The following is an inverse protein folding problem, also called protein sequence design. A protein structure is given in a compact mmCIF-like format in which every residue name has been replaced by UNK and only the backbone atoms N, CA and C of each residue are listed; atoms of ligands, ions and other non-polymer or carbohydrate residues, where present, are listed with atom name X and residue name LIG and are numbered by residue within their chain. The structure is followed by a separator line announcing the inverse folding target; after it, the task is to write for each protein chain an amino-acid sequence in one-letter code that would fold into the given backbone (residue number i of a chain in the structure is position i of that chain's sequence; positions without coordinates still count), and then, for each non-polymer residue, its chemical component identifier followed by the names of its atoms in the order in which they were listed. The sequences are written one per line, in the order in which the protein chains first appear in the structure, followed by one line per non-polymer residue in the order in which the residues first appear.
data_IF_444350012181
#
_entry.id   IF_444350012181
#
_cell.length_a   1.000
_cell.length_b   1.000
_cell.length_c   1.000
_cell.angle_alpha   90.00
_cell.angle_beta   90.00
_cell.angle_gamma   90.00
#
_symmetry.space_group_name_H-M   'P 1'
#
loop_
_entity.id
_entity.type
_entity.pdbx_description
1 polymer ?
#
# COMPACT_ATOMS: atom_id res chain seq x y z
N UNK A 1 -1.38 13.16 -5.09
CA UNK A 1 -1.57 12.68 -3.67
C UNK A 1 -0.54 14.36 -3.39
N UNK A 2 -1.40 14.97 -2.00
CA UNK A 2 -0.61 16.86 -1.63
C UNK A 2 0.43 16.12 -0.98
N UNK A 3 1.41 15.54 -0.48
CA UNK A 3 2.15 15.16 -0.29
C UNK A 3 3.57 14.73 -1.26
N UNK A 4 3.38 14.73 -2.64
CA UNK A 4 4.03 14.38 -4.10
C UNK A 4 4.38 15.52 -4.77
N UNK A 5 3.39 16.74 -4.41
CA UNK A 5 3.04 17.74 -5.14
C UNK A 5 2.12 17.37 -6.31
N UNK A 6 1.03 16.47 -6.81
CA UNK A 6 0.12 15.97 -7.84
C UNK A 6 -1.06 16.34 -7.15
N UNK A 7 -1.45 16.34 -8.52
CA UNK A 7 -2.72 17.02 -8.28
C UNK A 7 -3.73 15.38 -7.96
N UNK A 8 -4.66 15.46 -7.36
CA UNK A 8 -5.36 14.58 -6.36
C UNK A 8 -5.81 13.20 -7.43
N UNK A 9 -5.82 13.15 -8.85
CA UNK A 9 -6.30 12.47 -9.79
C UNK A 9 -5.51 11.83 -10.64
N UNK A 10 -4.04 12.33 -10.17
CA UNK A 10 -2.48 11.33 -10.47
C UNK A 10 -2.27 10.32 -9.54
N UNK A 11 -1.91 8.92 -10.43
CA UNK A 11 -1.28 8.15 -9.65
C UNK A 11 0.38 7.91 -9.24
N UNK A 12 0.80 7.65 -8.26
CA UNK A 12 1.67 7.28 -7.86
C UNK A 12 3.03 6.46 -8.43
N UNK A 13 3.96 6.80 -9.11
CA UNK A 13 4.75 6.02 -9.67
C UNK A 13 6.13 5.94 -8.79
N UNK A 14 7.06 4.73 -9.38
CA UNK A 14 8.23 4.92 -8.42
C UNK A 14 9.21 5.87 -7.37
N UNK A 15 9.39 7.07 -8.42
CA UNK A 15 10.01 8.12 -7.86
C UNK A 15 9.08 9.01 -7.44
N UNK A 16 7.71 8.91 -7.38
CA UNK A 16 6.71 9.70 -5.98
C UNK A 16 6.79 9.41 -4.81
N UNK A 17 6.67 7.71 -4.64
CA UNK A 17 6.73 6.80 -3.43
C UNK A 17 8.19 7.09 -2.91
N UNK A 18 9.59 6.94 -3.63
CA UNK A 18 10.70 7.43 -3.02
C UNK A 18 10.66 8.87 -2.40
N UNK A 19 10.06 9.83 -3.20
CA UNK A 19 9.76 11.28 -1.95
C UNK A 19 8.41 11.52 -0.91
N UNK A 20 7.46 10.41 -1.14
CA UNK A 20 7.00 10.49 0.44
C UNK A 20 7.77 10.88 1.72
N UNK A 21 7.85 11.82 2.59
CA UNK A 21 8.28 12.15 3.74
C UNK A 21 7.83 11.10 4.54
N UNK A 22 8.72 10.59 5.41
CA UNK A 22 8.78 9.98 7.01
C UNK A 22 7.63 10.04 7.41
N UNK A 23 8.02 11.12 7.87
CA UNK A 23 6.90 11.68 8.74
C UNK A 23 4.91 11.70 8.15
N UNK A 24 5.47 11.89 7.00
CA UNK A 24 3.61 11.79 6.23
C UNK A 24 3.54 10.14 6.14
N UNK A 25 4.19 8.92 5.96
CA UNK A 25 3.98 8.38 5.72
C UNK A 25 3.96 7.14 7.01
N UNK A 26 4.50 7.45 8.25
CA UNK A 26 3.97 6.75 9.52
C UNK A 26 2.83 7.60 9.98
N UNK A 27 2.57 8.74 9.74
CA UNK A 27 1.06 9.58 10.04
C UNK A 27 0.20 8.94 9.47
N UNK A 28 0.24 8.27 7.83
CA UNK A 28 -0.52 7.80 7.06
C UNK A 28 -1.00 6.32 7.86
N UNK A 29 0.48 5.73 7.87
CA UNK A 29 0.34 4.30 8.58
C UNK A 29 -0.56 4.13 9.83
N UNK A 30 -0.12 5.02 10.87
CA UNK A 30 -0.83 5.13 11.96
C UNK A 30 -2.43 5.39 12.07
N UNK A 31 -2.74 5.86 10.85
CA UNK A 31 -4.48 6.24 10.56
C UNK A 31 -5.03 5.11 9.93
N UNK A 32 -4.42 4.56 9.37
CA UNK A 32 -4.84 2.93 9.36
C UNK A 32 -4.85 2.24 9.84
N UNK A 33 -3.97 1.90 10.89
CA UNK A 33 -3.90 1.13 11.69
C UNK A 33 -5.12 1.40 12.94
N UNK A 34 -4.94 2.81 13.61
CA UNK A 34 -5.83 2.95 14.83
C UNK A 34 -7.20 2.54 14.37
N UNK A 35 -7.77 2.88 12.93
CA UNK A 35 -9.05 3.57 12.52
C UNK A 35 -9.04 1.71 12.43
N UNK A 36 -8.69 0.95 11.78
CA UNK A 36 -8.37 -0.55 11.95
C UNK A 36 -8.56 -1.67 13.41
N UNK A 37 -8.23 -1.06 14.26
CA UNK A 37 -8.22 -2.15 15.52
C UNK A 37 -6.57 -2.65 14.67
N UNK A 38 -6.13 -2.26 14.28
CA UNK A 38 -4.52 -2.77 13.77
C UNK A 38 -4.50 -3.86 13.00
N UNK A 39 -5.79 -3.50 11.61
CA UNK A 39 -5.87 -4.63 10.57
C UNK A 39 -4.96 -4.07 9.49
N UNK A 40 -5.12 -2.88 9.57
CA UNK A 40 -4.76 -2.05 8.50
C UNK A 40 -3.25 -1.12 8.43
N UNK A 41 -2.76 -0.52 7.38
CA UNK A 41 -1.57 -0.42 7.26
C UNK A 41 -0.79 -0.73 6.50
N UNK A 42 0.23 0.18 6.06
CA UNK A 42 1.59 -0.22 5.29
C UNK A 42 2.58 -1.01 5.44
N UNK A 43 2.93 -0.85 7.09
CA UNK A 43 3.56 -1.98 7.80
C UNK A 43 2.86 -3.35 7.59
N UNK A 44 1.14 -2.92 7.60
CA UNK A 44 1.02 -4.47 7.64
C UNK A 44 0.89 -5.48 6.38
N UNK A 45 0.91 -4.41 5.37
CA UNK A 45 1.35 -4.80 4.29
C UNK A 45 2.35 -5.38 3.61
N UNK A 46 3.48 -4.49 4.08
CA UNK A 46 4.62 -5.35 3.89
C UNK A 46 5.36 -6.51 4.71
N UNK A 47 4.43 -6.31 5.78
CA UNK A 47 4.87 -7.83 6.47
C UNK A 47 4.24 -9.14 6.01
N UNK A 48 2.88 -8.97 5.67
CA UNK A 48 2.48 -9.73 4.63
C UNK A 48 3.68 -10.17 3.32
N UNK A 49 3.65 -9.11 2.57
CA UNK A 49 4.47 -9.27 1.75
C UNK A 49 6.15 -10.08 1.77
N UNK A 50 6.79 -10.08 2.65
CA UNK A 50 7.79 -11.02 3.73
C UNK A 50 7.19 -12.06 3.37
N UNK A 51 6.32 -12.40 4.45
CA UNK A 51 5.84 -13.43 4.60
C UNK A 51 5.19 -14.89 3.87
N UNK A 52 5.17 -13.97 2.51
CA UNK A 52 4.95 -14.20 1.44
C UNK A 52 6.00 -14.62 0.22
N UNK A 53 7.25 -14.26 1.13
CA UNK A 53 8.44 -14.41 -0.22
C UNK A 53 8.40 -13.37 -1.34
N UNK A 54 8.09 -12.25 -1.22
CA UNK A 54 8.18 -10.90 -1.62
C UNK A 54 7.57 -11.86 -3.19
N UNK A 55 6.48 -12.47 -3.39
CA UNK A 55 5.55 -12.32 -4.09
C UNK A 55 4.60 -11.64 -4.08
N UNK A 56 3.91 -11.02 -5.36
CA UNK A 56 2.54 -10.18 -5.31
C UNK A 56 1.63 -10.89 -5.86
N UNK A 57 1.74 -11.90 -6.45
CA UNK A 57 0.63 -12.86 -6.38
C UNK A 57 -0.02 -13.78 -5.23
N UNK A 58 0.84 -13.80 -4.72
CA UNK A 58 0.19 -14.68 -3.34
C UNK A 58 0.05 -13.56 -1.97
N UNK A 59 0.91 -12.15 -2.36
CA UNK A 59 -0.02 -11.39 -1.68
C UNK A 59 -0.99 -10.79 -1.77
N UNK A 60 -1.27 -10.30 -3.15
CA UNK A 60 -2.67 -10.27 -3.61
C UNK A 60 -3.54 -11.37 -3.22
N UNK A 61 -3.69 -12.63 -2.94
CA UNK A 61 -4.46 -13.69 -2.47
C UNK A 61 -4.39 -13.54 -1.03
N UNK A 62 -3.14 -13.06 -0.20
CA UNK A 62 -3.46 -13.14 1.13
C UNK A 62 -4.48 -11.83 1.65
N UNK A 63 -4.50 -10.32 1.09
CA UNK A 63 -5.41 -9.62 1.20
C UNK A 63 -6.87 -9.44 0.26
N UNK A 64 -6.68 -10.59 -0.37
CA UNK A 64 -8.05 -10.65 -1.13
C UNK A 64 -7.97 -9.75 -2.27
N UNK A 65 -6.98 -9.19 -3.10
CA UNK A 65 -7.05 -8.47 -3.73
C UNK A 65 -6.99 -9.44 -5.39
N UNK A 66 -7.54 -8.78 -5.92
CA UNK A 66 -7.63 -9.76 -7.17
C UNK A 66 -6.15 -9.19 -7.77
N UNK A 67 -5.26 -10.63 -8.73
CA UNK A 67 -4.08 -10.60 -9.19
C UNK A 67 -4.09 -9.29 -10.68
N UNK A 68 -5.61 -9.56 -11.04
CA UNK A 68 -5.13 -8.79 -12.57
C UNK A 68 -6.29 -7.75 -12.61
N UNK A 69 -6.94 -7.24 -11.87
CA UNK A 69 -8.05 -6.34 -11.91
C UNK A 69 -7.68 -4.96 -11.04
N UNK A 70 -8.04 -3.90 -11.83
CA UNK A 70 -8.10 -2.85 -11.51
C UNK A 70 -9.34 -1.96 -11.11
N UNK A 71 -10.56 -2.68 -11.56
CA UNK A 71 -11.99 -2.06 -11.49
C UNK A 71 -12.39 -2.16 -9.72
N UNK A 72 -13.06 -1.24 -9.58
CA UNK A 72 -13.07 -0.58 -8.01
C UNK A 72 -14.26 -1.82 -7.30
N UNK A 73 -14.72 -2.78 -7.71
CA UNK A 73 -15.80 -3.31 -7.11
C UNK A 73 -14.95 -4.76 -5.65
N UNK A 74 -14.10 -4.49 -5.76
CA UNK A 74 -13.32 -5.56 -4.63
C UNK A 74 -12.88 -4.99 -3.59
N UNK A 75 -13.00 -3.86 -3.24
CA UNK A 75 -12.97 -3.42 -2.10
C UNK A 75 -13.53 -3.38 -0.79
N UNK A 76 -14.00 -4.24 -0.11
CA UNK A 76 -14.72 -4.85 0.69
C UNK A 76 -14.53 -3.79 2.05
N UNK A 77 -15.14 -2.41 2.38
CA UNK A 77 -14.92 -1.24 3.55
C UNK A 77 -15.52 -1.85 4.44
N UNK A 78 -15.82 -3.00 5.20
CA UNK A 78 -16.02 -3.63 6.50
C UNK A 78 -14.44 -3.81 7.31
N UNK A 79 -14.85 -3.28 8.59
CA UNK A 79 -13.70 -3.83 9.49
C UNK A 79 -13.43 -5.12 9.68
N UNK A 80 -14.01 -6.22 8.95
CA UNK A 80 -14.26 -7.94 8.89
C UNK A 80 -13.30 -7.85 7.58
N UNK A 81 -12.78 -7.00 6.55
CA UNK A 81 -11.99 -7.48 5.42
C UNK A 81 -10.78 -7.88 5.93
N UNK A 82 -10.15 -8.60 4.98
CA UNK A 82 -8.64 -9.48 5.64
C UNK A 82 -7.09 -8.22 6.02
N UNK A 83 -6.72 -8.76 6.81
CA UNK A 83 -5.40 -8.12 7.41
C UNK A 83 -4.82 -7.30 6.12
N UNK A 84 -4.45 -6.45 5.79
CA UNK A 84 -3.45 -5.91 4.89
C UNK A 84 -4.30 -5.71 4.03
N UNK A 85 -5.62 -5.63 4.08
CA UNK A 85 -6.91 -5.74 2.61
C UNK A 85 -6.46 -3.52 2.39
N UNK A 86 -6.12 -3.40 3.47
CA UNK A 86 -6.19 -1.17 3.49
C UNK A 86 -4.67 -0.96 3.81
N UNK A 87 -4.30 0.27 2.96
CA UNK A 87 -5.35 0.92 2.10
C UNK A 87 -4.78 0.22 0.35
N UNK A 88 -5.58 1.22 0.27
CA UNK A 88 -5.71 -0.30 -1.32
C UNK A 88 -4.89 0.31 -2.42
N UNK A 89 -4.16 -0.22 -3.03
CA UNK A 89 -3.20 -0.10 -4.53
C UNK A 89 -3.76 0.74 -5.69
N UNK A 90 -5.00 1.81 -5.46
CA UNK A 90 -5.32 2.35 -6.14
C UNK A 90 -4.97 3.53 -6.51
N UNK A 91 -3.54 3.91 -5.40
CA UNK A 91 -2.42 5.12 -6.04
C UNK A 91 -1.89 5.19 -6.54
N UNK A 92 -1.17 3.38 -6.88
CA UNK A 92 -0.30 2.68 -7.91
C UNK A 92 -0.42 3.32 -8.90
N UNK A 93 0.35 2.99 -10.16
CA UNK A 93 0.51 3.70 -11.67
C UNK A 93 1.59 3.60 -12.33
N UNK A 94 1.20 3.72 -13.50
CA UNK A 94 2.43 3.57 -14.44
C UNK A 94 2.35 2.48 -15.03
N UNK A 95 3.72 1.70 -15.53
CA UNK A 95 3.54 0.57 -16.51
C UNK A 95 3.87 -0.71 -15.72
N UNK A 96 4.27 -0.22 -14.27
CA UNK A 96 4.93 -1.08 -13.57
C UNK A 96 4.14 -1.13 -12.06
N UNK A 97 3.01 -0.80 -12.10
CA UNK A 97 1.88 -0.59 -10.83
C UNK A 97 2.44 -1.82 -9.54
N UNK A 98 2.46 -2.97 -10.65
CA UNK A 98 2.72 -4.06 -9.09
C UNK A 98 3.43 -4.24 -8.57
N UNK A 99 4.52 -3.77 -8.82
CA UNK A 99 5.94 -3.28 -8.07
C UNK A 99 5.54 -2.29 -7.21
N UNK A 100 4.69 -1.84 -6.66
CA UNK A 100 4.48 -0.86 -5.40
C UNK A 100 4.75 -1.70 -4.28
N UNK A 101 4.57 -2.48 -4.01
CA UNK A 101 5.25 -2.97 -2.74
C UNK A 101 6.56 -2.98 -2.59
N UNK A 102 7.51 -3.41 -3.42
CA UNK A 102 8.80 -3.10 -3.66
C UNK A 102 9.00 -1.83 -3.02
N UNK A 103 8.86 -0.81 -3.74
CA UNK A 103 8.83 0.31 -4.12
C UNK A 103 8.98 1.26 -2.38
N UNK A 104 7.40 0.84 -1.85
CA UNK A 104 6.67 0.74 -0.70
C UNK A 104 8.06 0.66 0.46
N UNK A 105 8.34 -0.73 0.19
CA UNK A 105 9.39 -1.22 1.17
C UNK A 105 10.85 -0.78 1.15
N UNK A 106 11.21 -0.51 -0.12
CA UNK A 106 12.18 0.35 0.14
C UNK A 106 12.13 1.63 0.20
N UNK A 107 11.14 2.58 0.23
CA UNK A 107 11.09 3.98 1.07
C UNK A 107 10.87 3.50 2.75
N UNK A 108 10.06 2.47 3.35
CA UNK A 108 10.06 1.87 4.51
C UNK A 108 10.92 1.88 5.07
N UNK A 109 12.13 1.58 4.53
CA UNK A 109 13.00 0.93 5.48
C UNK A 109 14.25 2.19 4.72
N UNK A 110 14.20 2.61 4.42
CA UNK A 110 14.85 4.27 4.06
C UNK A 110 14.49 5.08 5.55
N UNK A 111 13.21 4.81 5.63
CA UNK A 111 12.52 5.78 7.15
C UNK A 111 12.96 5.13 8.42
N UNK A 112 12.75 4.13 8.48
CA UNK A 112 13.00 3.43 9.86
C UNK A 112 14.30 2.41 9.95
N UNK A 113 15.66 3.38 9.20
CA UNK A 113 16.83 2.19 9.68
C UNK A 113 17.45 2.95 10.69
#
# INVERSE_FOLDING_TARGET
AQSVGKSSQSYLQKQDIQQIPCDDLDILDQLWHAASQGRFGFHIQLKIYQQVGEDYGAFCQSVEWPVHQTTGQYLQTTLNAPYGHFPSRKWAGGSRWWHHLEWMQQRWHNCHR
#
